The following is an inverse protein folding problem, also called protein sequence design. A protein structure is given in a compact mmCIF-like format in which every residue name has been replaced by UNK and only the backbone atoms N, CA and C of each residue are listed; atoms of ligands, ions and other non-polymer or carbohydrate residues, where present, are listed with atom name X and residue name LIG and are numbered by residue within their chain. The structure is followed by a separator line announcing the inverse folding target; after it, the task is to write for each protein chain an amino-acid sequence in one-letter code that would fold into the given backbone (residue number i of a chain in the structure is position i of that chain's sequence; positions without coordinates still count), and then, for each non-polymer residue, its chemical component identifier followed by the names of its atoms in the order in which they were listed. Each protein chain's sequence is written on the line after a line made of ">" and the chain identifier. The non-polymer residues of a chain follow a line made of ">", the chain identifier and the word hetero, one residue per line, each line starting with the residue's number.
data_IF_361450820202
#
_entry.id   IF_361450820202
#
_cell.length_a   1.000
_cell.length_b   1.000
_cell.length_c   1.000
_cell.angle_alpha   90.00
_cell.angle_beta   90.00
_cell.angle_gamma   90.00
#
_symmetry.space_group_name_H-M   'P 1'
#
loop_
_entity.id
_entity.type
_entity.pdbx_description
1 polymer ?
#
# COMPACT_ATOMS: atom_id res chain seq x y z
N UNK A 1 6.49 5.17 -19.86
CA UNK A 1 6.92 5.49 -18.54
C UNK A 1 5.87 6.81 -18.14
N UNK A 2 5.94 7.52 -18.89
CA UNK A 2 4.99 9.03 -18.72
C UNK A 2 3.79 8.54 -18.43
N UNK A 3 3.14 7.60 -19.18
CA UNK A 3 1.83 7.12 -19.24
C UNK A 3 1.58 6.17 -18.03
N UNK A 4 2.48 5.54 -17.97
CA UNK A 4 2.33 4.37 -16.73
C UNK A 4 2.16 5.06 -15.40
N UNK A 5 3.01 6.13 -15.22
CA UNK A 5 2.37 7.12 -13.97
C UNK A 5 1.59 7.88 -14.15
N UNK A 6 0.98 8.50 -15.35
CA UNK A 6 -0.54 9.04 -15.36
C UNK A 6 -1.83 8.12 -14.89
N UNK A 7 -1.39 6.68 -14.97
CA UNK A 7 -2.03 5.42 -15.01
C UNK A 7 -2.68 5.67 -13.62
N UNK A 8 -1.30 5.54 -13.14
CA UNK A 8 -0.93 5.32 -11.45
C UNK A 8 -1.88 6.42 -10.72
N UNK A 9 -1.27 7.58 -10.93
CA UNK A 9 -1.84 8.92 -10.28
C UNK A 9 -3.42 9.27 -10.82
N UNK A 10 -4.04 8.54 -11.54
CA UNK A 10 -5.38 8.68 -11.82
C UNK A 10 -6.13 7.54 -10.78
N UNK A 11 -5.42 6.19 -10.58
CA UNK A 11 -5.47 5.37 -9.60
C UNK A 11 -5.81 5.27 -8.57
N UNK A 12 -5.05 6.66 -7.82
CA UNK A 12 -4.84 6.55 -6.39
C UNK A 12 -5.95 7.18 -5.93
N UNK A 13 -6.42 7.10 -4.68
CA UNK A 13 -7.39 7.72 -3.50
C UNK A 13 -6.50 9.60 -3.56
N UNK A 14 -7.80 10.50 -3.57
CA UNK A 14 -7.42 11.82 -3.96
C UNK A 14 -6.44 12.19 -2.36
N UNK A 15 -7.30 11.97 -1.54
CA UNK A 15 -5.71 12.09 -0.14
C UNK A 15 -4.94 11.34 -0.36
N UNK A 16 -4.21 10.04 -0.97
CA UNK A 16 -3.37 9.53 -1.20
C UNK A 16 -2.14 10.48 -2.10
N UNK A 17 -3.14 11.02 -3.09
CA UNK A 17 -2.61 11.79 -4.20
C UNK A 17 -2.20 13.19 -3.55
N UNK A 18 -2.60 13.92 -2.35
CA UNK A 18 -2.61 14.74 -1.42
C UNK A 18 -1.42 14.78 -1.13
N UNK A 19 -0.81 13.34 0.09
CA UNK A 19 -0.33 13.38 0.93
C UNK A 19 1.06 13.18 -0.39
N UNK A 20 1.02 12.40 -1.19
CA UNK A 20 2.46 12.33 -2.08
C UNK A 20 3.33 13.32 -2.71
N UNK A 21 2.10 14.44 -2.55
CA UNK A 21 2.28 16.02 -3.62
C UNK A 21 3.02 16.44 -2.53
N UNK A 22 2.56 16.72 -1.02
CA UNK A 22 2.70 17.48 -0.23
C UNK A 22 4.66 17.26 0.30
N UNK A 23 4.68 15.33 0.27
CA UNK A 23 5.73 14.56 0.66
C UNK A 23 6.65 15.18 -0.11
N UNK A 24 6.08 15.63 -1.66
CA UNK A 24 7.39 16.25 -2.78
C UNK A 24 7.39 17.47 -2.78
N UNK A 25 6.89 18.34 -1.96
CA UNK A 25 7.30 19.66 -2.05
C UNK A 25 8.06 20.05 -0.95
N UNK A 26 7.75 19.39 0.45
CA UNK A 26 8.56 19.17 1.56
C UNK A 26 9.94 18.84 1.37
N UNK A 27 10.53 17.81 0.54
CA UNK A 27 11.68 17.23 0.33
C UNK A 27 11.86 18.49 -0.48
N UNK A 28 11.37 19.06 -1.83
CA UNK A 28 12.07 19.97 -2.89
C UNK A 28 12.38 21.23 -1.46
N UNK A 29 11.66 21.56 -0.86
CA UNK A 29 11.97 22.63 -0.15
C UNK A 29 13.28 22.50 0.88
N UNK A 30 13.18 21.81 1.33
CA UNK A 30 14.14 21.03 2.21
C UNK A 30 15.64 20.76 1.10
N UNK A 31 15.44 20.36 0.14
CA UNK A 31 16.48 20.35 -0.87
C UNK A 31 17.61 21.63 -1.03
N UNK A 32 16.53 22.64 -1.18
CA UNK A 32 16.77 24.62 -1.51
C UNK A 32 17.79 24.93 -0.04
N UNK A 33 17.32 24.87 0.30
CA UNK A 33 17.90 24.93 2.63
C UNK A 33 19.50 24.08 2.44
N UNK A 34 19.24 22.74 2.13
CA UNK A 34 20.24 21.75 2.52
C UNK A 34 20.44 20.82 1.33
N UNK A 35 21.25 20.91 0.18
CA UNK A 35 21.22 20.04 -0.83
C UNK A 35 22.12 19.03 -0.47
N UNK A 36 21.76 17.96 -1.00
CA UNK A 36 21.68 16.17 -0.90
C UNK A 36 21.50 15.19 -2.10
N UNK A 37 22.92 15.15 -2.65
CA UNK A 37 22.49 14.03 -3.66
C UNK A 37 21.64 12.99 -3.18
N UNK A 38 21.62 12.15 -1.93
CA UNK A 38 21.11 11.01 -1.63
C UNK A 38 19.84 11.35 -1.91
N UNK A 39 19.21 12.67 -1.48
CA UNK A 39 17.74 13.31 -1.18
C UNK A 39 17.21 13.54 -2.57
N UNK A 40 18.09 14.03 -3.61
CA UNK A 40 17.63 13.90 -5.53
C UNK A 40 17.36 12.61 -5.60
N UNK A 41 18.35 11.78 -5.36
CA UNK A 41 17.80 10.06 -5.90
C UNK A 41 17.04 9.64 -4.92
N UNK A 42 16.76 10.11 -3.99
CA UNK A 42 15.19 9.71 -3.46
C UNK A 42 13.56 10.18 -4.47
N UNK A 43 13.90 11.45 -4.83
CA UNK A 43 13.19 12.04 -5.57
C UNK A 43 13.35 11.47 -7.01
N UNK A 44 14.05 11.46 -7.58
CA UNK A 44 14.26 10.76 -8.94
C UNK A 44 13.34 9.17 -9.01
N UNK A 45 13.36 8.61 -7.67
CA UNK A 45 12.93 7.19 -7.71
C UNK A 45 11.63 7.32 -7.43
N UNK A 46 10.88 8.22 -6.88
CA UNK A 46 9.19 8.10 -6.88
C UNK A 46 8.77 7.62 -8.22
N UNK A 47 8.65 8.18 -9.42
CA UNK A 47 8.50 7.45 -10.62
C UNK A 47 8.45 6.38 -10.60
N UNK A 48 10.06 5.31 -10.04
CA UNK A 48 10.13 4.43 -10.40
C UNK A 48 9.22 3.28 -9.38
N UNK A 49 8.94 3.88 -8.25
CA UNK A 49 8.26 3.08 -7.34
C UNK A 49 7.12 3.40 -7.34
N UNK A 50 6.63 4.40 -7.71
CA UNK A 50 4.87 4.42 -8.55
C UNK A 50 4.83 2.99 -9.19
N UNK A 51 5.11 3.24 -10.61
CA UNK A 51 5.55 2.63 -11.51
C UNK A 51 5.40 0.84 -11.26
N UNK A 52 6.71 0.54 -10.54
CA UNK A 52 6.68 -1.01 -10.19
C UNK A 52 6.57 -1.48 -9.48
N UNK A 53 5.03 -1.22 -8.67
CA UNK A 53 4.31 -2.10 -8.06
C UNK A 53 3.17 -1.99 -9.18
N UNK A 54 3.30 -3.01 -10.28
CA UNK A 54 2.33 -3.46 -10.65
C UNK A 54 1.74 -4.79 -10.25
N UNK A 55 0.19 -4.15 -9.95
CA UNK A 55 -0.36 -5.61 -9.30
C UNK A 55 -0.27 -6.23 -8.04
N UNK A 56 -0.32 -5.08 -6.58
CA UNK A 56 -1.09 -5.38 -5.71
C UNK A 56 -2.64 -5.75 -6.35
N UNK A 57 -3.16 -6.82 -6.73
CA UNK A 57 -4.21 -7.20 -7.12
C UNK A 57 -5.32 -7.13 -5.94
N UNK A 58 -5.53 -5.82 -6.05
CA UNK A 58 -6.47 -5.60 -5.38
C UNK A 58 -8.01 -6.27 -5.56
N UNK A 59 -7.84 -7.82 -5.73
CA UNK A 59 -8.69 -8.46 -5.78
C UNK A 59 -9.01 -9.23 -4.26
N UNK A 60 -8.58 -8.01 -3.62
CA UNK A 60 -9.18 -8.40 -1.78
C UNK A 60 -10.45 -7.63 -2.48
N UNK A 61 -11.50 -9.25 -2.41
CA UNK A 61 -13.15 -8.54 -2.35
C UNK A 61 -12.84 -7.75 -0.90
N UNK A 62 -13.61 -6.05 -1.27
CA UNK A 62 -13.91 -5.27 0.33
C UNK A 62 -14.44 -6.44 1.06
N UNK A 63 -13.50 -6.19 1.99
CA UNK A 63 -13.76 -7.18 3.62
C UNK A 63 -14.07 -6.80 4.25
N UNK A 64 -15.35 -6.46 4.52
CA UNK A 64 -16.13 -5.51 5.60
C UNK A 64 -15.31 -5.78 7.03
N UNK A 65 -15.18 -6.85 7.38
CA UNK A 65 -13.75 -6.96 8.20
C UNK A 65 -12.33 -7.91 8.42
N UNK A 66 -11.07 -7.28 9.05
CA UNK A 66 -10.15 -7.92 8.80
C UNK A 66 -9.66 -8.82 10.43
N UNK A 67 -9.85 -9.85 10.44
CA UNK A 67 -9.34 -10.13 11.72
C UNK A 67 -7.74 -10.64 11.44
N UNK A 68 -6.94 -10.22 12.94
CA UNK A 68 -5.45 -10.14 12.66
C UNK A 68 -5.00 -11.82 13.61
N UNK A 69 -4.40 -12.31 13.24
CA UNK A 69 -4.29 -13.99 14.08
C UNK A 69 -2.76 -13.61 14.88
N UNK A 70 -2.47 -13.78 15.69
CA UNK A 70 -0.70 -14.35 16.21
C UNK A 70 -0.48 -15.39 16.11
N UNK A 71 -0.75 -16.35 15.46
CA UNK A 71 -0.08 -18.01 15.18
C UNK A 71 -1.32 -18.18 13.55
N UNK A 72 -0.80 -19.87 13.19
CA UNK A 72 -1.06 -19.88 11.55
C UNK A 72 -2.46 -20.85 12.67
N UNK A 73 -2.20 -21.24 13.51
CA UNK A 73 -3.29 -22.70 14.16
C UNK A 73 -4.47 -21.48 14.38
N UNK A 74 -4.79 -20.69 15.22
CA UNK A 74 -5.83 -19.33 15.31
C UNK A 74 -6.12 -19.01 14.02
N UNK A 75 -5.38 -18.51 13.26
CA UNK A 75 -5.74 -17.92 12.27
C UNK A 75 -6.79 -18.98 11.15
N UNK A 76 -6.23 -20.63 11.02
CA UNK A 76 -6.80 -21.68 10.07
C UNK A 76 -8.06 -21.95 11.26
N UNK A 77 -8.12 -22.35 11.84
CA UNK A 77 -9.51 -22.06 13.48
C UNK A 77 -10.57 -21.38 12.58
N UNK A 78 -10.43 -19.66 12.97
CA UNK A 78 -11.18 -18.81 12.31
C UNK A 78 -11.18 -19.19 10.82
N UNK A 79 -10.88 -18.80 10.41
CA UNK A 79 -10.80 -19.04 8.58
C UNK A 79 -11.70 -20.12 8.32
N UNK A 80 -11.67 -21.44 9.17
CA UNK A 80 -12.51 -22.71 9.00
C UNK A 80 -13.98 -22.36 9.65
N UNK A 81 -14.15 -21.61 10.77
CA UNK A 81 -15.86 -21.13 11.11
C UNK A 81 -16.07 -19.92 10.33
N UNK A 82 -14.70 -19.29 9.63
CA UNK A 82 -16.26 -18.36 9.20
C UNK A 82 -16.48 -18.87 7.88
N UNK A 83 -15.60 -19.95 7.32
CA UNK A 83 -16.75 -20.55 6.13
C UNK A 83 -17.76 -21.22 6.13
N UNK A 84 -17.81 -21.55 7.26
CA UNK A 84 -18.74 -22.45 7.77
C UNK A 84 -20.28 -22.20 7.96
N UNK A 85 -19.71 -20.71 8.40
CA UNK A 85 -21.06 -19.15 8.74
C UNK A 85 -21.20 -18.35 7.04
N UNK A 86 -20.54 -19.01 6.13
CA UNK A 86 -20.69 -18.17 4.74
C UNK A 86 -20.17 -16.99 4.72
N UNK A 87 -19.23 -16.71 5.92
CA UNK A 87 -19.01 -14.73 5.93
C UNK A 87 -18.13 -14.78 5.17
N UNK A 88 -18.24 -14.99 3.86
CA UNK A 88 -17.35 -14.70 2.60
C UNK A 88 -16.47 -14.03 2.51
N UNK A 89 -17.21 -12.30 3.11
CA UNK A 89 -16.38 -11.14 3.32
C UNK A 89 -15.69 -10.58 3.97
N UNK A 90 -15.53 -11.84 5.34
CA UNK A 90 -14.45 -11.63 6.36
C UNK A 90 -13.57 -12.22 5.86
N UNK A 91 -11.64 -11.34 6.04
CA UNK A 91 -10.84 -11.76 5.99
C UNK A 91 -9.76 -11.85 7.23
N UNK A 92 -8.96 -13.21 7.13
CA UNK A 92 -8.06 -13.37 8.21
C UNK A 92 -6.82 -13.80 8.05
N UNK A 93 -6.27 -12.35 8.20
CA UNK A 93 -4.75 -12.57 8.15
C UNK A 93 -4.11 -13.13 9.54
N UNK A 94 -2.74 -13.91 8.90
CA UNK A 94 -2.21 -14.82 10.25
C UNK A 94 -1.15 -13.71 10.18
N UNK A 95 -0.10 -13.44 11.26
CA UNK A 95 0.88 -12.63 11.41
C UNK A 95 1.69 -13.55 12.58
N UNK A 96 2.66 -14.14 11.95
CA UNK A 96 3.42 -15.06 12.71
C UNK A 96 4.90 -13.95 12.99
N UNK A 97 5.37 -13.74 14.17
CA UNK A 97 6.80 -13.25 14.77
C UNK A 97 7.75 -13.56 15.09
N UNK A 98 7.39 -15.23 14.38
CA UNK A 98 8.38 -15.73 14.02
C UNK A 98 8.81 -16.74 12.58
#
# INVERSE_FOLDING_TARGET
>A
MIDKIKNVVEDMYEDEAKHLLQSILIQLNLLEENYSEDSIKNLMDIPRQLTSNTSYKRNVKESTHVHIAFDDSTAGCLKYMLSQEERLEERVVAFSEF
#
